data_IF_194354094936
#
_entry.id   IF_194354094936
#
_cell.length_a   1.000
_cell.length_b   1.000
_cell.length_c   1.000
_cell.angle_alpha   90.00
_cell.angle_beta   90.00
_cell.angle_gamma   90.00
#
_symmetry.space_group_name_H-M   'P 1'
#
loop_
_entity.id
_entity.type
_entity.pdbx_description
1 polymer ?
#
# COMPACT_ATOMS: atom_id res chain seq x y z
N UNK A 1 12.63 9.32 -18.57
CA UNK A 1 12.77 8.32 -17.96
C UNK A 1 14.23 8.47 -17.13
N UNK A 2 14.80 9.64 -16.90
CA UNK A 2 16.46 9.64 -16.84
C UNK A 2 16.69 8.68 -15.25
N UNK A 3 15.68 8.45 -14.48
CA UNK A 3 16.10 7.82 -13.33
C UNK A 3 16.25 6.09 -13.63
N UNK A 4 15.25 5.64 -14.94
CA UNK A 4 15.83 4.33 -15.35
C UNK A 4 17.00 3.88 -16.16
N UNK A 5 17.61 5.06 -16.85
CA UNK A 5 18.41 4.82 -17.87
C UNK A 5 19.80 4.47 -16.81
N UNK A 6 19.62 4.96 -15.28
CA UNK A 6 21.38 4.38 -14.09
C UNK A 6 20.83 3.34 -13.70
N UNK A 7 19.48 2.88 -13.20
CA UNK A 7 19.13 2.65 -12.27
C UNK A 7 18.16 1.52 -13.05
N UNK A 8 18.47 0.00 -12.27
CA UNK A 8 17.12 -1.01 -12.68
C UNK A 8 15.86 -0.85 -12.22
N UNK A 9 16.21 -0.92 -10.75
CA UNK A 9 14.63 -1.19 -10.15
C UNK A 9 14.85 0.27 -9.05
N UNK A 10 13.63 0.81 -8.67
CA UNK A 10 13.32 2.07 -7.98
C UNK A 10 12.63 0.47 -6.74
N UNK A 11 12.95 0.69 -4.93
CA UNK A 11 13.13 -0.04 -4.27
C UNK A 11 12.25 0.70 -3.03
N UNK A 12 11.21 0.53 -2.42
CA UNK A 12 10.45 1.36 -1.44
C UNK A 12 9.92 0.48 -0.23
N UNK A 13 9.87 0.84 0.37
CA UNK A 13 8.87 -0.24 1.48
C UNK A 13 7.52 -0.19 0.87
N UNK A 14 6.65 -1.45 0.99
CA UNK A 14 5.08 -1.03 0.25
C UNK A 14 4.21 -0.28 1.13
N UNK A 15 4.25 -0.38 2.74
CA UNK A 15 3.19 0.23 3.62
C UNK A 15 4.62 1.14 4.29
N UNK A 16 4.07 1.96 5.36
CA UNK A 16 4.83 2.84 6.21
C UNK A 16 4.66 2.22 7.60
N UNK A 17 3.98 1.09 8.28
CA UNK A 17 4.42 0.34 8.79
C UNK A 17 3.67 -1.19 8.67
N UNK A 18 3.53 -1.84 9.59
CA UNK A 18 2.94 -3.31 9.82
C UNK A 18 1.78 -2.95 9.40
N UNK A 19 0.71 -3.97 9.06
CA UNK A 19 -0.38 -3.56 8.97
C UNK A 19 -1.63 -3.54 10.36
N UNK A 20 -2.18 -2.49 9.95
CA UNK A 20 -3.27 -1.57 10.79
C UNK A 20 -4.20 -2.92 11.70
N UNK A 21 -4.54 -2.82 12.57
CA UNK A 21 -5.64 -3.68 13.52
C UNK A 21 -6.80 -3.53 12.70
N UNK A 22 -7.77 -4.44 13.11
CA UNK A 22 -8.79 -4.25 12.46
C UNK A 22 -9.56 -3.47 13.04
N UNK A 23 -10.14 -2.34 12.46
CA UNK A 23 -11.12 -0.91 12.25
C UNK A 23 -10.16 0.46 12.66
N UNK A 24 -8.98 -0.05 13.15
CA UNK A 24 -7.87 1.33 13.40
C UNK A 24 -7.98 2.18 12.38
N UNK A 25 -7.86 1.91 11.24
CA UNK A 25 -8.30 2.95 9.87
C UNK A 25 -9.75 3.03 9.49
N UNK A 26 -10.85 2.74 10.15
CA UNK A 26 -11.94 2.75 10.16
C UNK A 26 -12.33 4.04 10.02
N UNK A 27 -13.31 4.93 9.49
CA UNK A 27 -14.09 5.58 9.68
C UNK A 27 -14.34 5.86 11.19
N UNK A 28 -14.55 6.30 12.26
CA UNK A 28 -15.20 6.65 13.70
C UNK A 28 -16.21 6.48 13.37
N UNK A 29 -16.83 5.87 14.57
CA UNK A 29 -18.14 5.34 14.68
C UNK A 29 -19.38 6.73 14.52
N UNK A 30 -18.51 7.62 15.50
CA UNK A 30 -19.53 8.87 16.07
C UNK A 30 -19.97 9.85 14.46
N UNK A 31 -19.06 9.52 13.46
CA UNK A 31 -18.48 9.97 11.96
C UNK A 31 -19.81 9.53 11.15
N UNK A 32 -20.06 8.15 11.49
CA UNK A 32 -20.79 7.24 9.99
C UNK A 32 -22.38 7.63 10.19
N UNK A 33 -23.25 8.16 11.46
CA UNK A 33 -24.41 8.76 11.05
C UNK A 33 -24.79 10.14 10.57
N UNK A 34 -23.64 10.89 10.33
CA UNK A 34 -23.60 12.17 10.15
C UNK A 34 -23.13 12.11 8.43
N UNK A 35 -22.20 11.18 8.43
CA UNK A 35 -22.16 10.72 6.87
C UNK A 35 -23.42 10.12 5.69
N UNK A 36 -23.86 9.48 6.87
CA UNK A 36 -25.10 8.84 6.02
C UNK A 36 -26.43 9.42 6.06
N UNK A 37 -26.65 10.54 7.06
CA UNK A 37 -27.38 11.54 6.72
C UNK A 37 -27.10 12.67 5.76
N UNK A 38 -26.25 13.27 5.88
CA UNK A 38 -25.58 13.74 4.62
C UNK A 38 -25.75 13.43 3.08
N UNK A 39 -25.51 12.56 2.71
CA UNK A 39 -25.51 11.14 2.12
C UNK A 39 -27.22 11.29 1.41
N UNK A 40 -28.10 10.74 2.28
CA UNK A 40 -29.63 11.19 2.30
C UNK A 40 -30.30 12.17 2.03
N UNK A 41 -29.53 13.68 2.18
CA UNK A 41 -30.36 14.49 1.87
C UNK A 41 -29.49 14.86 0.78
N UNK A 42 -28.95 14.46 0.23
CA UNK A 42 -27.75 14.60 -1.48
C UNK A 42 -27.01 15.62 -1.41
N UNK A 43 -26.27 16.18 -0.23
CA UNK A 43 -25.45 17.20 0.14
C UNK A 43 -24.22 16.54 0.47
N UNK A 44 -23.80 15.25 -0.87
CA UNK A 44 -22.63 15.03 -0.73
C UNK A 44 -21.72 16.14 -1.23
N UNK A 45 -22.01 17.13 -1.74
CA UNK A 45 -21.21 18.01 -2.09
C UNK A 45 -20.41 18.98 -0.96
N UNK A 46 -21.25 19.21 -0.06
CA UNK A 46 -20.26 19.83 0.82
C UNK A 46 -19.34 19.21 2.21
N UNK A 47 -19.55 17.41 1.84
CA UNK A 47 -18.41 16.57 2.07
C UNK A 47 -16.94 16.83 1.36
N UNK A 48 -17.29 16.66 -0.09
CA UNK A 48 -16.15 16.98 -0.86
C UNK A 48 -15.32 18.47 -1.11
N UNK A 49 -16.16 19.41 -0.13
CA UNK A 49 -15.27 20.53 -0.07
C UNK A 49 -14.90 20.96 1.45
N UNK A 50 -15.09 19.79 2.40
CA UNK A 50 -14.67 19.94 3.64
C UNK A 50 -13.50 19.38 4.15
N UNK A 51 -12.52 20.19 5.01
CA UNK A 51 -11.48 19.44 5.49
C UNK A 51 -11.72 18.04 6.17
N UNK A 52 -13.08 17.79 6.37
CA UNK A 52 -13.01 15.85 6.69
C UNK A 52 -12.63 15.03 5.78
N UNK A 53 -13.08 15.23 4.61
CA UNK A 53 -12.41 14.24 3.40
C UNK A 53 -11.08 14.68 2.91
N UNK A 54 -10.38 15.37 2.95
CA UNK A 54 -8.96 15.71 2.83
C UNK A 54 -8.31 15.11 4.05
N UNK A 55 -8.79 15.28 5.38
CA UNK A 55 -8.18 14.62 6.59
C UNK A 55 -8.22 13.54 6.24
N UNK A 56 -9.86 12.56 6.06
CA UNK A 56 -9.43 11.10 5.43
C UNK A 56 -8.81 10.35 4.28
N UNK A 57 -8.82 11.64 3.83
CA UNK A 57 -7.84 10.98 2.44
C UNK A 57 -6.31 10.59 2.96
N UNK A 58 -5.76 12.05 3.48
CA UNK A 58 -4.32 12.08 4.18
C UNK A 58 -3.86 10.83 5.15
N UNK A 59 -4.95 10.81 6.12
CA UNK A 59 -4.71 9.50 7.34
C UNK A 59 -4.79 8.40 6.58
N UNK A 60 -5.53 7.81 5.27
CA UNK A 60 -5.48 6.64 4.31
C UNK A 60 -4.02 6.55 3.78
N UNK A 61 -3.57 7.62 2.69
CA UNK A 61 -2.52 7.88 1.83
C UNK A 61 -0.96 7.80 3.22
N UNK A 62 -1.38 8.01 4.22
CA UNK A 62 0.02 8.01 5.36
C UNK A 62 0.02 6.85 5.48
N UNK A 63 -0.66 5.62 5.36
CA UNK A 63 0.04 4.41 5.33
C UNK A 63 0.42 3.99 4.02
N UNK A 64 0.03 4.41 3.15
CA UNK A 64 0.28 3.97 1.50
C UNK A 64 1.32 4.95 0.69
N UNK A 65 2.20 5.61 1.39
CA UNK A 65 2.71 6.64 0.95
C UNK A 65 3.46 6.75 -0.58
N UNK A 66 4.42 5.20 -0.21
CA UNK A 66 5.22 4.41 -1.58
C UNK A 66 4.18 4.12 -3.08
N UNK A 67 2.94 3.39 -2.80
CA UNK A 67 2.63 3.18 -3.69
C UNK A 67 2.00 3.63 -4.83
N UNK A 68 1.44 5.10 -4.13
CA UNK A 68 1.14 5.86 -4.90
C UNK A 68 1.78 6.54 -6.61
N UNK A 69 3.23 6.37 -6.27
CA UNK A 69 4.12 6.57 -7.74
C UNK A 69 4.21 5.51 -8.34
N UNK A 70 3.75 4.21 -8.74
CA UNK A 70 3.36 3.47 -8.97
C UNK A 70 2.45 3.45 -9.82
N UNK A 71 1.14 3.87 -9.57
CA UNK A 71 0.24 3.97 -9.55
C UNK A 71 -0.35 5.53 -10.45
N UNK A 72 0.37 6.49 -10.31
CA UNK A 72 0.18 7.59 -11.36
C UNK A 72 0.51 7.56 -12.32
N UNK A 73 2.41 6.84 -12.17
CA UNK A 73 3.05 6.97 -13.64
C UNK A 73 2.59 5.77 -14.35
N UNK A 74 1.70 4.87 -14.00
CA UNK A 74 1.65 3.73 -14.43
C UNK A 74 3.15 2.35 -14.86
N UNK A 75 3.83 2.89 -14.17
CA UNK A 75 5.03 2.19 -13.90
C UNK A 75 4.47 0.46 -13.18
N UNK A 76 5.23 -0.62 -13.80
CA UNK A 76 4.81 -1.73 -13.30
C UNK A 76 5.20 -2.00 -11.68
N UNK A 77 4.37 -2.55 -10.80
CA UNK A 77 5.30 -3.14 -9.63
C UNK A 77 4.92 -4.19 -8.96
N UNK A 78 5.91 -4.41 -7.77
CA UNK A 78 4.98 -5.82 -7.24
C UNK A 78 5.85 -5.60 -5.61
N UNK A 79 5.12 -6.04 -5.02
CA UNK A 79 5.76 -6.31 -3.56
C UNK A 79 5.97 -7.42 -2.79
N UNK A 80 6.93 -7.63 -2.11
CA UNK A 80 6.93 -9.12 -1.50
C UNK A 80 7.31 -8.93 0.03
N UNK A 81 7.12 -10.09 0.32
CA UNK A 81 7.40 -10.15 1.88
C UNK A 81 8.54 -10.33 2.48
N UNK A 82 9.86 -9.45 2.45
CA UNK A 82 11.02 -9.71 2.53
C UNK A 82 11.37 -9.39 4.56
N UNK A 83 10.42 -8.74 5.14
CA UNK A 83 10.47 -8.53 6.62
C UNK A 83 9.05 -8.83 7.69
N UNK A 84 9.14 -9.36 8.55
CA UNK A 84 8.62 -9.67 9.71
C UNK A 84 8.71 -9.30 10.40
N UNK A 85 7.58 -9.23 11.24
CA UNK A 85 8.12 -8.16 12.68
C UNK A 85 7.71 -9.21 13.93
N UNK A 86 7.75 -9.33 14.84
CA UNK A 86 8.20 -10.02 16.01
C UNK A 86 6.92 -10.50 16.32
N UNK A 87 5.77 -10.35 15.94
CA UNK A 87 4.22 -10.38 15.88
C UNK A 87 3.96 -11.55 14.50
N UNK A 88 4.85 -11.64 13.78
CA UNK A 88 4.58 -12.56 12.51
C UNK A 88 4.03 -11.80 11.59
N UNK A 89 3.45 -10.45 11.00
CA UNK A 89 3.18 -9.69 10.57
C UNK A 89 4.23 -9.24 9.42
N UNK A 90 3.82 -9.29 8.09
CA UNK A 90 4.88 -9.20 6.87
C UNK A 90 4.59 -7.44 6.77
N UNK A 91 6.16 -7.16 6.64
CA UNK A 91 6.50 -5.78 5.84
C UNK A 91 6.58 -6.31 4.31
N UNK A 92 5.48 -5.39 2.91
CA UNK A 92 6.14 -5.52 2.18
C UNK A 92 7.34 -4.76 1.75
N UNK A 93 8.61 -5.25 0.96
CA UNK A 93 9.39 -4.22 -0.05
C UNK A 93 8.69 -4.44 -1.04
N UNK A 94 8.48 -3.19 -1.65
CA UNK A 94 7.80 -2.64 -2.99
C UNK A 94 9.12 -2.31 -3.77
N UNK A 95 8.96 -3.28 -5.11
CA UNK A 95 9.95 -2.85 -6.44
C UNK A 95 9.16 -2.16 -7.67
N UNK A 96 9.84 -1.26 -8.63
CA UNK A 96 8.98 -0.45 -9.05
C UNK A 96 10.00 -0.86 -10.40
N UNK A 97 9.55 -1.29 -11.48
CA UNK A 97 10.35 -1.49 -12.60
C UNK A 97 10.26 -0.55 -14.33
N UNK A 98 10.87 -0.26 -15.08
CA UNK A 98 10.74 0.77 -16.35
C UNK A 98 9.13 -0.33 -17.18
N UNK A 99 8.74 1.25 -17.76
CA UNK A 99 7.50 1.07 -18.32
C UNK A 99 8.29 -0.61 -19.38
N UNK A 100 6.80 -1.63 -19.42
CA UNK A 100 7.16 -2.69 -20.01
C UNK A 100 8.04 -4.04 -19.10
N UNK A 101 8.82 -3.28 -18.40
CA UNK A 101 10.09 -4.56 -17.61
C UNK A 101 9.37 -5.14 -16.54
N UNK A 102 7.94 -5.88 -16.66
CA UNK A 102 7.76 -6.64 -15.49
C UNK A 102 8.60 -7.69 -15.63
N UNK A 103 9.01 -8.40 -16.80
CA UNK A 103 10.02 -9.41 -16.64
C UNK A 103 11.26 -9.09 -15.96
N UNK A 104 11.39 -7.99 -15.42
CA UNK A 104 12.46 -7.40 -14.24
C UNK A 104 12.01 -7.60 -13.12
N UNK A 105 10.80 -7.25 -12.57
CA UNK A 105 10.66 -8.04 -11.50
C UNK A 105 10.29 -9.21 -11.09
N UNK A 106 9.48 -9.62 -11.89
CA UNK A 106 9.66 -11.62 -11.65
C UNK A 106 11.01 -12.31 -12.07
N UNK A 107 11.97 -12.07 -12.42
CA UNK A 107 12.69 -12.40 -12.41
C UNK A 107 13.94 -12.24 -11.16
N UNK A 108 13.22 -10.92 -10.14
CA UNK A 108 13.71 -10.49 -9.11
C UNK A 108 13.07 -11.13 -8.28
N UNK A 109 11.73 -11.83 -8.01
CA UNK A 109 10.75 -12.47 -7.26
C UNK A 109 11.41 -13.89 -6.93
N UNK A 110 11.58 -14.28 -8.57
CA UNK A 110 12.77 -15.62 -8.48
C UNK A 110 14.05 -15.69 -7.62
N UNK A 111 14.71 -14.99 -7.38
CA UNK A 111 15.64 -15.14 -6.70
C UNK A 111 15.61 -14.62 -5.39
N UNK A 112 14.81 -13.41 -4.73
CA UNK A 112 14.55 -13.18 -3.58
C UNK A 112 13.98 -14.45 -2.90
N UNK A 113 13.01 -15.37 -3.67
CA UNK A 113 11.82 -16.34 -3.03
C UNK A 113 13.21 -17.52 -2.59
N UNK A 114 13.92 -17.74 -3.83
CA UNK A 114 15.52 -18.84 -3.61
C UNK A 114 16.26 -18.19 -2.61
N UNK A 115 16.30 -17.21 -2.22
CA UNK A 115 17.55 -16.44 -1.04
C UNK A 115 17.04 -16.79 0.21
N UNK A 116 15.26 -16.38 0.30
CA UNK A 116 15.00 -15.77 1.67
C UNK A 116 13.34 -16.67 1.47
N UNK A 117 13.15 -17.23 1.37
CA UNK A 117 11.59 -18.25 1.01
C UNK A 117 10.41 -17.92 1.88
N UNK A 118 9.49 -17.03 1.41
CA UNK A 118 8.70 -16.93 2.29
C UNK A 118 7.07 -17.28 2.23
N UNK A 119 7.06 -18.20 1.67
CA UNK A 119 5.78 -19.22 1.60
C UNK A 119 5.78 -20.13 3.36
N UNK A 120 6.64 -20.82 3.75
CA UNK A 120 6.47 -21.47 5.20
C UNK A 120 6.20 -20.49 6.11
N UNK A 121 6.38 -18.83 6.00
CA UNK A 121 6.35 -18.09 7.15
C UNK A 121 5.00 -17.99 6.90
N UNK A 122 4.08 -17.98 6.24
CA UNK A 122 2.53 -17.67 6.01
C UNK A 122 1.76 -19.16 6.65
N UNK A 123 2.86 -20.05 6.76
CA UNK A 123 1.95 -21.68 7.19
C UNK A 123 2.10 -21.28 8.90
N UNK A 124 2.95 -20.75 9.34
CA UNK A 124 3.24 -20.10 11.27
C UNK A 124 1.97 -18.92 11.75
N UNK A 125 1.06 -18.59 10.65
CA UNK A 125 0.24 -17.67 10.95
C UNK A 125 -0.56 -18.04 11.19
N UNK A 126 -0.91 -17.80 12.78
CA UNK A 126 -2.22 -18.53 13.66
C UNK A 126 -3.01 -17.16 13.86
N UNK A 127 -4.06 -17.29 12.94
CA UNK A 127 -5.22 -16.70 12.73
C UNK A 127 -6.11 -16.74 13.77
#
# INVERSE_FOLDING_TARGET
NIFFEKYDLYLTPTTASVAPKNGEVATPNWQKPILKGLLKVGKAHYLAQGKLVEKMVQDNLSWVPFTQLANVTGLPAMSVPLYWNKNGLPLGSQFIAPFGREDRLLQLAAQLEQAQPWMFQYQNIQL
#
